data_IF_107194632075
#
_entry.id   IF_107194632075
#
_cell.length_a   1.000
_cell.length_b   1.000
_cell.length_c   1.000
_cell.angle_alpha   90.00
_cell.angle_beta   90.00
_cell.angle_gamma   90.00
#
_symmetry.space_group_name_H-M   'P 1'
#
loop_
_entity.id
_entity.type
_entity.pdbx_description
1 polymer ?
#
# COMPACT_ATOMS: atom_id res chain seq x y z
N UNK A 1 16.57 -4.86 4.72
CA UNK A 1 16.75 -3.99 5.82
C UNK A 1 14.76 -3.05 5.93
N UNK A 2 14.84 -2.49 6.94
CA UNK A 2 13.41 -2.01 7.04
C UNK A 2 13.33 -0.87 6.48
N UNK A 3 14.41 0.21 5.73
CA UNK A 3 14.38 1.41 5.14
C UNK A 3 14.14 1.27 3.89
N UNK A 4 14.64 0.30 3.39
CA UNK A 4 14.22 -0.56 1.79
C UNK A 4 13.16 -0.40 1.60
N UNK A 5 12.09 -1.22 2.20
CA UNK A 5 10.86 -1.13 2.20
C UNK A 5 10.15 -0.37 2.52
N UNK A 6 10.31 0.89 3.59
CA UNK A 6 9.41 1.67 3.66
C UNK A 6 9.26 2.79 2.55
N UNK A 7 10.84 2.88 1.94
CA UNK A 7 11.02 3.76 0.84
C UNK A 7 10.33 3.40 -0.38
N UNK A 8 9.77 1.88 -0.56
CA UNK A 8 9.15 1.54 -1.90
C UNK A 8 7.60 1.77 -1.38
N UNK A 9 6.60 1.65 -0.27
CA UNK A 9 5.64 1.83 0.05
C UNK A 9 5.33 3.16 -0.45
N UNK A 10 6.23 3.78 0.12
CA UNK A 10 6.23 5.36 -0.41
C UNK A 10 5.68 5.73 -2.28
N UNK A 11 7.28 5.51 -2.08
CA UNK A 11 7.20 5.28 -3.94
C UNK A 11 5.80 5.11 -4.65
N UNK A 12 5.78 3.61 -3.81
CA UNK A 12 4.22 3.17 -4.91
C UNK A 12 3.08 4.05 -4.54
N UNK A 13 3.09 4.26 -2.86
CA UNK A 13 1.99 5.12 -3.28
C UNK A 13 1.80 6.72 -4.33
N UNK A 14 2.68 7.61 -4.56
CA UNK A 14 3.01 7.91 -5.07
C UNK A 14 2.74 7.94 -6.73
N UNK A 15 3.09 7.04 -7.25
CA UNK A 15 2.82 6.13 -8.35
C UNK A 15 1.48 5.81 -8.41
N UNK A 16 0.64 5.48 -7.47
CA UNK A 16 -0.90 5.15 -7.58
C UNK A 16 -1.66 6.11 -7.57
N UNK A 17 -0.91 7.97 -7.17
CA UNK A 17 -1.70 8.82 -7.28
C UNK A 17 -1.32 9.17 -8.62
N UNK A 18 -0.16 9.36 -9.14
CA UNK A 18 0.16 9.73 -10.81
C UNK A 18 -0.71 8.81 -11.42
N UNK A 19 -0.95 7.07 -11.07
CA UNK A 19 -2.02 6.42 -12.45
C UNK A 19 -3.09 6.98 -11.75
N UNK A 20 -4.00 8.24 -11.26
CA UNK A 20 -5.50 8.36 -11.06
C UNK A 20 -5.92 7.77 -10.14
N UNK A 21 -5.41 7.46 -8.92
CA UNK A 21 -5.71 6.55 -7.42
C UNK A 21 -6.99 8.02 -7.21
N UNK A 22 -6.98 8.87 -7.12
CA UNK A 22 -8.24 9.84 -6.72
C UNK A 22 -8.73 9.86 -7.97
N UNK A 23 -9.06 10.17 -8.70
CA UNK A 23 -9.64 9.70 -9.41
C UNK A 23 -10.91 8.49 -9.36
N UNK A 24 -9.85 7.24 -8.74
CA UNK A 24 -10.92 6.08 -8.44
C UNK A 24 -11.60 6.55 -7.12
N UNK A 25 -11.13 7.16 -6.49
CA UNK A 25 -11.70 7.32 -5.09
C UNK A 25 -12.86 8.71 -5.55
N UNK A 26 -13.00 9.32 -6.44
CA UNK A 26 -13.90 10.75 -6.57
C UNK A 26 -15.12 9.13 -7.46
N UNK A 27 -14.52 8.39 -7.98
CA UNK A 27 -15.92 7.44 -8.87
C UNK A 27 -16.10 7.08 -8.18
N UNK A 28 -15.80 5.82 -6.71
CA UNK A 28 -16.53 5.33 -5.80
C UNK A 28 -17.28 6.13 -4.77
N UNK A 29 -16.76 7.30 -4.37
CA UNK A 29 -17.67 8.35 -3.82
C UNK A 29 -18.93 8.96 -4.66
N UNK A 30 -18.89 8.63 -5.75
CA UNK A 30 -20.23 8.97 -6.52
C UNK A 30 -21.01 7.90 -6.87
N UNK A 31 -20.34 6.78 -6.53
CA UNK A 31 -21.69 5.22 -6.24
C UNK A 31 -22.20 5.37 -5.37
N UNK A 32 -23.61 5.09 -5.39
CA UNK A 32 -24.71 5.32 -3.86
C UNK A 32 -24.48 4.22 -3.59
N UNK A 33 -24.28 3.17 -4.04
CA UNK A 33 -23.57 1.72 -3.64
C UNK A 33 -22.42 1.67 -2.46
N UNK A 34 -21.80 2.35 -2.43
CA UNK A 34 -20.46 2.88 -2.41
C UNK A 34 -20.73 3.92 -0.71
N UNK A 35 -19.88 3.57 0.40
CA UNK A 35 -19.31 4.43 1.52
C UNK A 35 -18.47 4.25 2.43
N UNK A 36 -18.18 5.15 3.14
CA UNK A 36 -17.26 4.92 3.73
C UNK A 36 -16.43 3.93 4.82
N UNK A 37 -17.49 2.79 5.16
CA UNK A 37 -17.98 2.19 6.25
C UNK A 37 -17.65 0.68 5.61
N UNK A 38 -17.88 0.65 4.70
CA UNK A 38 -17.94 -0.59 3.87
C UNK A 38 -16.21 -1.48 4.03
N UNK A 39 -16.49 -2.92 4.32
CA UNK A 39 -15.28 -3.23 4.11
C UNK A 39 -14.39 -3.39 3.52
N UNK A 40 -14.57 -2.93 2.26
CA UNK A 40 -13.85 -2.61 1.10
C UNK A 40 -12.65 -1.47 1.14
N UNK A 41 -13.09 -0.26 2.22
CA UNK A 41 -12.80 0.85 2.32
C UNK A 41 -11.39 0.90 3.91
N UNK A 42 -11.44 -0.49 4.17
CA UNK A 42 -10.74 -0.90 5.18
C UNK A 42 -9.21 -0.78 4.60
N UNK A 43 -9.43 -1.04 3.43
CA UNK A 43 -7.85 -1.21 2.12
C UNK A 43 -6.94 -0.39 2.21
N UNK A 44 -5.86 -0.31 2.44
CA UNK A 44 -5.04 0.73 3.27
C UNK A 44 -4.49 1.92 2.39
N UNK A 45 -4.77 3.04 2.86
CA UNK A 45 -5.03 4.42 1.72
C UNK A 45 -6.11 5.01 1.44
N UNK A 46 -7.02 3.52 1.56
CA UNK A 46 -8.61 3.74 0.78
C UNK A 46 -9.45 4.93 1.82
N UNK A 47 -9.22 4.70 3.15
CA UNK A 47 -9.64 5.49 4.14
C UNK A 47 -9.46 6.73 4.71
N UNK A 48 -7.89 6.82 4.25
CA UNK A 48 -6.91 8.04 4.14
C UNK A 48 -7.33 9.11 3.30
N UNK A 49 -7.40 8.79 1.73
CA UNK A 49 -8.45 9.63 0.83
C UNK A 49 -9.31 9.90 0.91
N UNK A 50 -10.11 8.65 1.52
CA UNK A 50 -12.18 9.21 1.70
C UNK A 50 -11.98 10.12 2.25
N UNK A 51 -11.68 10.37 3.54
CA UNK A 51 -11.99 11.37 4.80
C UNK A 51 -10.85 12.47 4.16
N UNK A 52 -9.96 12.64 2.96
CA UNK A 52 -9.42 14.05 2.44
C UNK A 52 -10.28 14.30 1.83
N UNK A 53 -10.96 13.77 1.02
CA UNK A 53 -12.21 13.78 -0.28
C UNK A 53 -13.05 14.68 0.67
N UNK A 54 -13.31 13.86 1.88
CA UNK A 54 -14.65 15.15 2.52
C UNK A 54 -14.11 15.81 3.06
N UNK A 55 -13.04 16.11 3.29
CA UNK A 55 -12.38 17.18 3.69
C UNK A 55 -12.58 18.36 3.02
N UNK A 56 -11.85 18.03 1.83
CA UNK A 56 -12.05 18.76 0.59
C UNK A 56 -13.28 19.52 0.36
N UNK A 57 -14.36 18.48 0.16
CA UNK A 57 -15.48 19.12 -0.40
C UNK A 57 -16.44 20.05 0.53
N UNK A 58 -16.16 19.83 2.35
CA UNK A 58 -16.41 20.42 2.70
C UNK A 58 -15.94 22.33 3.17
N UNK A 59 -14.52 22.40 2.78
CA UNK A 59 -13.65 23.41 2.24
C UNK A 59 -14.00 24.07 1.01
N UNK A 60 -14.95 23.37 0.08
CA UNK A 60 -15.00 24.29 -1.12
C UNK A 60 -13.29 24.23 -1.89
N UNK A 61 -13.00 23.32 -1.55
CA UNK A 61 -11.24 23.56 -2.34
C UNK A 61 -10.68 22.29 -2.87
N UNK A 62 -10.18 22.49 -4.19
CA UNK A 62 -9.88 22.00 -5.39
C UNK A 62 -9.09 21.02 -4.85
N UNK A 63 -8.39 19.71 -5.43
CA UNK A 63 -7.33 18.78 -4.79
C UNK A 63 -6.02 19.66 -5.51
N UNK A 64 -5.80 20.46 -6.11
CA UNK A 64 -4.91 21.61 -6.54
C UNK A 64 -4.20 22.46 -5.34
N UNK A 65 -5.06 22.31 -4.19
CA UNK A 65 -4.29 23.33 -3.14
C UNK A 65 -3.30 22.44 -2.30
N UNK A 66 -2.43 22.29 -2.41
CA UNK A 66 -1.32 22.19 -1.48
C UNK A 66 -1.35 21.24 -0.44
N UNK A 67 -2.64 20.39 0.01
CA UNK A 67 -2.90 19.70 1.33
C UNK A 67 -2.48 18.07 1.01
N UNK A 68 -1.80 17.48 0.13
CA UNK A 68 -1.73 16.70 -0.30
C UNK A 68 -0.91 15.60 0.45
N UNK A 69 0.26 16.43 1.48
CA UNK A 69 0.97 15.70 2.38
C UNK A 69 0.59 15.01 3.39
N UNK A 70 -0.18 15.51 4.13
CA UNK A 70 -0.94 14.87 5.06
C UNK A 70 -1.91 13.31 4.79
N UNK A 71 -2.33 13.37 4.20
CA UNK A 71 -3.29 11.85 3.16
C UNK A 71 -2.65 11.34 3.13
N UNK A 72 -1.26 11.48 2.64
CA UNK A 72 -0.40 10.82 2.07
C UNK A 72 0.55 10.05 3.10
N UNK A 73 1.33 10.69 4.35
CA UNK A 73 1.98 9.92 5.01
C UNK A 73 0.47 9.11 6.16
N UNK A 74 -0.05 9.74 6.06
CA UNK A 74 -1.13 8.79 7.26
C UNK A 74 -0.92 7.37 6.41
N UNK A 75 -1.80 7.34 5.06
CA UNK A 75 -1.91 6.17 3.94
C UNK A 75 -0.41 5.64 3.89
N UNK A 76 0.75 6.20 4.02
CA UNK A 76 2.40 5.63 3.96
C UNK A 76 2.19 5.00 5.35
N UNK A 77 2.33 5.45 6.39
CA UNK A 77 2.05 5.05 7.74
C UNK A 77 1.52 3.72 7.90
N UNK A 78 0.10 3.84 7.29
CA UNK A 78 -1.05 2.52 7.65
C UNK A 78 -0.88 1.26 6.53
N UNK A 79 0.38 1.72 5.57
CA UNK A 79 0.80 0.63 4.59
C UNK A 79 1.68 -0.26 5.29
N UNK A 80 2.62 0.39 6.15
CA UNK A 80 4.03 0.59 6.97
C UNK A 80 3.30 -0.50 7.82
N UNK A 81 2.20 -0.10 8.71
CA UNK A 81 2.27 -1.09 9.77
C UNK A 81 1.02 -2.06 9.45
N UNK A 82 0.69 -2.21 8.27
CA UNK A 82 0.36 -3.46 7.47
C UNK A 82 1.13 -4.52 7.04
N UNK A 83 2.11 -3.95 6.40
CA UNK A 83 3.56 -4.70 6.44
C UNK A 83 4.31 -4.57 7.33
N UNK A 84 4.14 -4.38 8.57
CA UNK A 84 5.00 -5.45 9.65
C UNK A 84 3.90 -6.33 10.16
N UNK A 85 2.94 -5.98 10.42
CA UNK A 85 1.91 -6.90 10.75
C UNK A 85 2.03 -8.28 9.86
N UNK A 86 2.12 -7.76 8.50
CA UNK A 86 2.44 -9.36 7.37
C UNK A 86 3.58 -9.79 7.98
N UNK A 87 4.98 -9.21 8.18
CA UNK A 87 5.54 -9.48 8.69
C UNK A 87 6.08 -10.56 10.10
N UNK A 88 5.58 -9.88 10.65
CA UNK A 88 5.20 -10.47 12.33
C UNK A 88 4.74 -11.65 12.18
N UNK A 89 3.44 -12.06 11.21
CA UNK A 89 2.94 -13.12 11.08
C UNK A 89 3.84 -14.29 10.05
N UNK A 90 4.45 -13.80 9.36
CA UNK A 90 5.32 -14.70 8.25
C UNK A 90 6.34 -15.43 9.09
N UNK A 91 6.89 -14.12 9.97
CA UNK A 91 8.64 -14.74 11.65
C UNK A 91 7.85 -15.56 12.37
N UNK A 92 6.29 -15.64 11.86
CA UNK A 92 5.87 -17.01 13.27
C UNK A 92 5.67 -18.36 12.55
N UNK A 93 5.80 -18.25 11.02
CA UNK A 93 5.24 -19.37 10.42
C UNK A 93 7.00 -20.50 10.27
N UNK A 94 6.28 -22.04 10.05
CA UNK A 94 6.91 -22.85 9.92
C UNK A 94 6.96 -23.17 8.61
N UNK A 95 8.15 -23.30 8.09
CA UNK A 95 8.40 -24.16 6.88
C UNK A 95 8.32 -23.14 5.62
N UNK A 96 8.55 -21.78 6.13
CA UNK A 96 8.51 -20.68 5.48
C UNK A 96 10.07 -20.38 4.62
N UNK A 97 10.33 -20.38 3.53
CA UNK A 97 11.80 -19.98 2.56
C UNK A 97 11.68 -18.48 1.90
N UNK A 98 12.41 -17.81 3.21
CA UNK A 98 12.85 -16.06 2.82
C UNK A 98 13.49 -16.29 1.45
N UNK A 99 13.01 -15.27 0.35
CA UNK A 99 14.07 -14.71 -0.41
C UNK A 99 14.05 -13.31 -0.11
N UNK A 100 15.81 -13.45 -0.44
CA UNK A 100 15.73 -11.47 -0.38
C UNK A 100 15.32 -10.44 -1.47
N UNK A 101 14.28 -10.11 -1.49
CA UNK A 101 14.34 -8.95 -2.75
C UNK A 101 15.12 -7.53 -2.46
N UNK A 102 15.78 -7.67 -1.45
CA UNK A 102 16.41 -6.66 -1.33
C UNK A 102 17.92 -6.17 -2.16
N UNK A 103 18.41 -7.35 -2.16
CA UNK A 103 20.09 -7.39 -1.82
C UNK A 103 19.91 -8.28 -2.95
N UNK A 104 19.47 -9.25 -3.20
CA UNK A 104 19.45 -9.93 -4.73
C UNK A 104 18.85 -9.87 -5.91
N UNK A 105 19.38 -9.56 -6.82
CA UNK A 105 18.96 -9.57 -8.28
C UNK A 105 17.69 -10.56 -9.02
N UNK A 106 16.62 -10.06 -9.49
CA UNK A 106 15.83 -10.69 -10.26
C UNK A 106 16.40 -12.18 -10.59
N UNK A 107 17.13 -12.58 -11.32
CA UNK A 107 17.85 -13.88 -11.80
C UNK A 107 18.42 -14.61 -10.36
N UNK A 108 19.25 -13.88 -9.37
CA UNK A 108 19.35 -14.89 -8.42
C UNK A 108 18.43 -15.10 -7.58
N UNK A 109 17.52 -13.78 -7.31
CA UNK A 109 15.83 -14.63 -6.99
C UNK A 109 15.23 -15.84 -7.39
N UNK A 110 15.38 -15.73 -9.03
CA UNK A 110 14.47 -16.96 -9.39
C UNK A 110 15.39 -18.14 -9.62
N UNK A 111 16.77 -18.33 -9.20
CA UNK A 111 17.49 -19.62 -9.16
C UNK A 111 17.06 -19.96 -7.64
N UNK A 112 17.77 -18.79 -6.96
CA UNK A 112 17.03 -19.27 -5.43
C UNK A 112 15.73 -20.00 -4.97
N UNK A 113 14.20 -19.32 -5.60
CA UNK A 113 13.27 -20.39 -5.46
C UNK A 113 13.50 -21.37 -6.00
N UNK A 114 13.72 -21.55 -7.02
CA UNK A 114 13.88 -22.76 -7.95
C UNK A 114 14.70 -24.20 -7.34
N UNK A 115 15.70 -23.71 -6.56
CA UNK A 115 16.64 -24.73 -5.66
C UNK A 115 15.81 -25.27 -4.83
N UNK A 116 15.10 -24.19 -3.78
CA UNK A 116 14.55 -24.27 -2.39
C UNK A 116 12.98 -25.30 -3.21
N UNK A 117 12.64 -25.43 -4.17
CA UNK A 117 11.18 -26.41 -4.53
C UNK A 117 11.97 -27.94 -5.00
N UNK A 118 13.13 -27.76 -5.51
CA UNK A 118 13.82 -29.16 -6.01
C UNK A 118 14.03 -29.73 -4.85
N UNK A 119 14.15 -29.36 -3.42
CA UNK A 119 14.70 -30.05 -2.20
C UNK A 119 13.42 -30.69 -1.51
N UNK A 120 12.17 -29.77 -2.17
CA UNK A 120 11.10 -30.41 -1.70
C UNK A 120 10.52 -31.58 -2.36
N UNK A 121 11.06 -32.16 -4.00
CA UNK A 121 10.79 -33.27 -4.11
C UNK A 121 11.45 -34.65 -3.75
#
# INVERSE_FOLDING_TARGET
DRGWLHRRIERRLHHMVEQGFIGEMQQLRRNPLTHSQLPAMRSVGYRQAWNHLDALSLDGGDFAAGNDSIWMDKAVAATRQLAKRQLTWLRNMRNVNVIACDTLSLAAQQESVLSRLRTLA
#
